data_IF_748413293292
#
_entry.id   IF_748413293292
#
_cell.length_a   1.000
_cell.length_b   1.000
_cell.length_c   1.000
_cell.angle_alpha   90.00
_cell.angle_beta   90.00
_cell.angle_gamma   90.00
#
_symmetry.space_group_name_H-M   'P 1'
#
loop_
_entity.id
_entity.type
_entity.pdbx_description
1 polymer ?
#
# COMPACT_ATOMS: atom_id res chain seq x y z
N UNK A 1 -19.25 33.64 -6.95
CA UNK A 1 -18.33 33.36 -6.57
C UNK A 1 -17.04 32.53 -7.39
N UNK A 2 -15.55 32.98 -7.38
CA UNK A 2 -15.54 32.08 -8.48
C UNK A 2 -15.03 30.20 -7.70
N UNK A 3 -15.41 29.78 -8.95
CA UNK A 3 -15.36 27.98 -8.53
C UNK A 3 -13.86 27.89 -8.45
N UNK A 4 -13.15 27.96 -7.10
CA UNK A 4 -11.73 27.60 -7.07
C UNK A 4 -11.24 26.34 -7.35
N UNK A 5 -10.48 26.35 -8.21
CA UNK A 5 -9.85 25.01 -8.79
C UNK A 5 -9.28 24.69 -7.88
N UNK A 6 -9.57 23.00 -7.44
CA UNK A 6 -8.94 22.35 -6.62
C UNK A 6 -7.86 21.64 -7.37
N UNK A 7 -7.02 21.40 -6.81
CA UNK A 7 -5.51 20.59 -7.35
C UNK A 7 -5.62 19.71 -6.05
N UNK A 8 -5.13 18.41 -6.66
CA UNK A 8 -5.16 17.06 -5.96
C UNK A 8 -3.66 16.84 -6.39
N UNK A 9 -2.65 16.88 -4.50
CA UNK A 9 -1.44 16.48 -5.11
C UNK A 9 -1.29 14.59 -4.76
N UNK A 10 -0.60 14.05 -4.93
CA UNK A 10 0.34 12.96 -4.65
C UNK A 10 1.61 12.79 -3.85
N UNK A 11 1.76 12.39 -2.87
CA UNK A 11 3.22 12.62 -2.13
C UNK A 11 3.30 11.05 -1.26
N UNK A 12 4.57 10.89 -1.30
CA UNK A 12 5.08 9.22 -0.94
C UNK A 12 6.06 9.87 0.64
N UNK A 13 5.92 8.83 1.63
CA UNK A 13 6.69 9.53 2.60
C UNK A 13 7.81 8.65 2.54
N UNK A 14 8.40 8.99 1.66
CA UNK A 14 9.95 8.59 1.44
C UNK A 14 10.33 6.92 0.08
N UNK A 15 10.80 6.57 0.28
CA UNK A 15 11.28 5.81 -0.68
C UNK A 15 10.80 4.53 0.24
N UNK A 16 11.09 3.89 1.38
CA UNK A 16 10.51 3.08 2.49
C UNK A 16 9.01 3.26 2.97
N UNK A 17 8.60 4.38 2.92
CA UNK A 17 7.75 4.73 3.86
C UNK A 17 8.35 5.31 5.03
N UNK A 18 9.53 5.78 5.36
CA UNK A 18 10.11 6.19 6.82
C UNK A 18 9.14 7.56 7.22
N UNK A 19 8.88 8.48 5.87
CA UNK A 19 8.24 9.80 7.07
C UNK A 19 6.49 9.53 7.46
N UNK A 20 5.84 8.31 7.27
CA UNK A 20 4.74 7.78 8.08
C UNK A 20 4.57 8.45 9.32
N UNK A 21 5.14 8.38 10.29
CA UNK A 21 5.37 9.20 11.49
C UNK A 21 5.10 10.60 11.63
N UNK A 22 6.20 11.38 10.76
CA UNK A 22 5.91 12.59 10.63
C UNK A 22 4.49 13.61 9.75
N UNK A 23 4.56 12.80 8.68
CA UNK A 23 3.02 13.11 7.90
C UNK A 23 1.53 13.12 9.04
N UNK A 24 2.01 11.75 9.95
CA UNK A 24 0.62 11.89 10.49
C UNK A 24 0.42 11.87 11.59
N UNK A 25 1.28 12.31 12.49
CA UNK A 25 1.57 12.40 14.08
C UNK A 25 1.64 14.00 14.23
N UNK A 26 2.38 14.63 13.03
CA UNK A 26 2.47 15.72 12.67
C UNK A 26 1.51 16.87 12.01
N UNK A 27 1.04 15.80 11.66
CA UNK A 27 -0.12 16.77 10.28
C UNK A 27 0.51 17.79 9.95
N UNK A 28 1.71 16.79 8.69
CA UNK A 28 2.89 17.40 7.67
C UNK A 28 2.84 16.73 6.48
N UNK A 29 2.77 17.07 5.14
CA UNK A 29 3.58 16.27 4.32
C UNK A 29 4.68 16.86 3.79
N UNK A 30 5.71 16.02 3.65
CA UNK A 30 7.54 16.32 3.65
C UNK A 30 7.90 15.94 2.41
N UNK A 31 8.70 16.56 1.87
CA UNK A 31 9.96 15.93 1.05
C UNK A 31 11.20 16.09 1.56
N UNK A 32 12.14 15.19 1.00
CA UNK A 32 13.46 15.29 1.46
C UNK A 32 14.35 16.70 0.38
N UNK A 33 15.49 15.84 -0.36
CA UNK A 33 16.87 17.05 -0.55
C UNK A 33 17.03 18.44 0.47
N UNK A 34 17.66 17.27 1.66
CA UNK A 34 18.25 18.44 2.43
C UNK A 34 19.50 18.89 2.76
N UNK A 35 20.14 18.51 1.51
CA UNK A 35 20.90 19.19 1.27
C UNK A 35 21.40 20.86 0.68
N UNK A 36 20.13 21.17 -0.10
CA UNK A 36 19.91 22.31 -0.85
C UNK A 36 19.75 23.50 0.30
N UNK A 37 19.59 23.15 1.56
CA UNK A 37 19.27 24.45 2.12
C UNK A 37 17.56 24.52 2.33
N UNK A 38 17.35 25.50 2.76
CA UNK A 38 16.33 26.17 2.50
C UNK A 38 15.75 26.30 0.77
N UNK A 39 14.83 26.05 0.17
CA UNK A 39 14.10 25.93 -1.29
C UNK A 39 13.39 27.17 -1.54
N UNK A 40 13.29 28.00 -0.49
CA UNK A 40 12.06 29.05 -0.67
C UNK A 40 13.11 30.60 -0.81
N UNK A 41 14.81 30.03 -0.63
CA UNK A 41 15.93 30.98 -0.58
C UNK A 41 16.43 31.22 -1.86
N UNK A 42 16.03 29.66 -2.98
CA UNK A 42 16.62 30.17 -4.62
C UNK A 42 15.45 31.04 -5.09
N UNK A 43 16.36 31.52 -6.48
CA UNK A 43 15.23 32.15 -7.12
C UNK A 43 14.31 30.91 -7.92
N UNK A 44 13.14 32.06 -7.83
CA UNK A 44 11.30 30.72 -8.21
C UNK A 44 11.32 30.77 -9.56
N UNK A 45 12.60 30.12 -9.83
CA UNK A 45 13.00 29.70 -11.55
C UNK A 45 13.53 28.08 -11.72
N UNK A 46 12.89 26.98 -12.39
CA UNK A 46 13.34 25.35 -12.75
C UNK A 46 14.81 25.57 -12.61
N UNK A 47 15.56 26.63 -13.36
CA UNK A 47 16.71 26.68 -14.01
C UNK A 47 18.09 26.68 -12.73
N UNK A 48 17.20 27.54 -11.61
CA UNK A 48 17.85 28.06 -10.62
C UNK A 48 18.27 26.90 -9.48
N UNK A 49 17.13 26.16 -9.83
CA UNK A 49 17.25 24.55 -8.55
C UNK A 49 17.49 24.01 -9.73
N UNK A 50 17.68 24.01 -10.93
CA UNK A 50 18.15 22.47 -11.77
C UNK A 50 19.79 22.55 -11.05
N UNK A 51 20.41 24.09 -11.18
CA UNK A 51 21.34 24.49 -11.10
C UNK A 51 22.02 23.77 -9.09
N UNK A 52 21.03 24.41 -8.14
CA UNK A 52 20.98 24.43 -6.85
C UNK A 52 20.92 22.39 -6.56
N UNK A 53 20.27 22.06 -7.46
CA UNK A 53 20.21 20.73 -6.71
C UNK A 53 21.89 19.58 -7.61
N UNK A 54 22.04 20.51 -8.54
CA UNK A 54 23.66 20.11 -8.97
C UNK A 54 24.81 20.16 -8.79
N UNK A 55 24.52 21.24 -7.59
CA UNK A 55 25.63 21.66 -6.85
C UNK A 55 25.86 20.84 -5.56
N UNK A 56 24.07 20.67 -4.99
CA UNK A 56 24.05 20.09 -3.66
C UNK A 56 24.43 18.64 -3.74
N UNK A 57 23.58 17.64 -4.77
CA UNK A 57 23.99 16.35 -5.33
C UNK A 57 24.64 15.90 -6.60
N UNK A 58 25.75 16.27 -6.38
CA UNK A 58 26.97 15.89 -7.47
C UNK A 58 27.40 14.79 -8.05
N UNK A 59 26.60 13.05 -7.13
CA UNK A 59 26.24 12.22 -7.31
C UNK A 59 25.05 11.81 -8.16
N UNK A 60 24.27 12.74 -8.25
CA UNK A 60 22.90 12.41 -8.85
C UNK A 60 23.53 12.45 -10.67
N UNK A 61 22.52 11.52 -10.97
CA UNK A 61 22.83 11.25 -12.80
C UNK A 61 22.22 12.03 -13.47
N UNK A 62 22.62 12.79 -14.25
CA UNK A 62 22.09 14.46 -14.78
C UNK A 62 20.82 14.21 -15.06
N UNK A 63 20.29 12.73 -15.99
CA UNK A 63 19.09 12.71 -16.26
C UNK A 63 17.67 12.71 -15.18
N UNK A 64 18.25 12.59 -13.81
CA UNK A 64 18.00 12.57 -12.95
C UNK A 64 17.45 14.27 -12.23
N UNK A 65 18.36 15.04 -12.36
CA UNK A 65 18.62 16.31 -12.06
C UNK A 65 17.17 17.49 -12.16
N UNK A 66 16.85 17.11 -13.61
CA UNK A 66 15.66 17.82 -13.78
C UNK A 66 14.15 17.56 -12.82
N UNK A 67 14.39 16.42 -13.55
CA UNK A 67 13.31 15.14 -12.26
C UNK A 67 12.91 15.76 -10.65
N UNK A 68 14.24 15.90 -10.30
CA UNK A 68 14.05 16.33 -8.86
C UNK A 68 14.20 17.51 -8.34
N UNK A 69 14.75 18.65 -9.06
CA UNK A 69 13.92 19.89 -9.13
C UNK A 69 13.34 20.36 -9.24
N UNK A 70 12.94 19.38 -10.55
CA UNK A 70 11.34 20.07 -10.83
C UNK A 70 10.19 19.75 -9.29
N UNK A 71 10.42 18.71 -8.81
CA UNK A 71 9.47 18.32 -7.66
C UNK A 71 9.88 18.92 -6.43
N UNK A 72 11.19 19.43 -6.13
CA UNK A 72 11.29 20.49 -5.20
C UNK A 72 10.53 21.95 -5.22
N UNK A 73 10.90 22.53 -6.73
CA UNK A 73 9.89 23.40 -7.17
C UNK A 73 8.59 23.09 -7.20
N UNK A 74 8.38 22.16 -7.75
CA UNK A 74 6.25 22.48 -7.33
C UNK A 74 6.55 22.27 -5.32
N UNK A 75 6.93 21.26 -5.29
CA UNK A 75 6.16 21.54 -4.15
C UNK A 75 6.05 22.71 -3.31
N UNK A 76 7.93 23.34 -3.63
CA UNK A 76 7.59 24.78 -2.07
C UNK A 76 6.86 25.68 -3.17
N UNK A 77 6.31 25.85 -4.19
CA UNK A 77 5.82 26.87 -5.17
C UNK A 77 4.24 26.72 -5.33
N UNK A 78 4.29 25.15 -5.97
CA UNK A 78 2.82 25.13 -6.45
C UNK A 78 1.68 24.90 -5.86
N UNK A 79 1.42 24.43 -4.75
CA UNK A 79 0.27 23.87 -4.25
C UNK A 79 -0.25 24.88 -2.83
N UNK A 80 -1.32 25.41 -3.06
CA UNK A 80 -2.34 26.29 -2.70
C UNK A 80 -2.88 25.34 -1.14
N UNK A 81 -3.23 26.57 -0.31
CA UNK A 81 -4.31 26.57 0.78
C UNK A 81 -5.59 25.87 0.01
N UNK A 82 -5.73 25.07 0.74
CA UNK A 82 -7.36 24.99 0.33
C UNK A 82 -7.08 23.06 -0.90
N UNK A 83 -6.19 23.05 -1.34
CA UNK A 83 -5.73 21.99 -2.27
C UNK A 83 -5.83 20.78 -1.39
N UNK A 84 -5.98 19.76 -1.89
CA UNK A 84 -5.94 17.99 -1.23
C UNK A 84 -4.69 17.32 -1.71
N UNK A 85 -4.26 16.48 -0.95
CA UNK A 85 -3.24 15.77 -0.76
C UNK A 85 -3.92 14.36 -0.18
N UNK A 86 -3.17 13.32 -1.38
CA UNK A 86 -3.25 11.71 -1.11
C UNK A 86 -2.03 11.20 -0.44
N UNK A 87 -2.30 11.09 -0.07
CA UNK A 87 -1.07 9.67 0.48
C UNK A 87 -1.18 8.35 0.57
N UNK A 88 -0.93 7.64 -0.67
CA UNK A 88 -1.12 5.87 -0.43
C UNK A 88 0.32 5.71 0.19
N UNK A 89 -0.12 5.14 1.78
CA UNK A 89 0.79 4.79 3.06
C UNK A 89 1.28 3.33 2.22
N UNK A 90 2.63 3.07 2.47
CA UNK A 90 3.17 1.75 2.40
C UNK A 90 2.93 0.97 3.88
N UNK A 91 3.70 2.10 4.85
CA UNK A 91 3.10 1.18 6.35
C UNK A 91 1.98 0.74 6.80
N UNK A 92 0.71 0.83 6.65
CA UNK A 92 -1.05 0.43 6.79
C UNK A 92 -1.29 0.71 5.77
N UNK A 93 -1.69 0.28 4.44
CA UNK A 93 -1.33 -0.15 3.48
C UNK A 93 -2.79 0.93 2.92
N UNK A 94 -2.78 1.73 3.46
CA UNK A 94 -4.19 3.10 3.00
C UNK A 94 -4.05 4.09 2.69
N UNK A 95 -4.75 4.78 1.82
CA UNK A 95 -5.09 5.76 1.35
C UNK A 95 -5.46 7.22 2.01
N UNK A 96 -4.75 7.75 2.60
CA UNK A 96 -5.13 8.87 3.44
C UNK A 96 -5.32 10.37 2.87
N UNK A 97 -6.26 11.31 2.75
CA UNK A 97 -6.98 12.20 2.33
C UNK A 97 -6.76 13.45 3.45
N UNK A 98 -6.19 14.51 2.73
CA UNK A 98 -5.79 15.46 3.55
C UNK A 98 -6.22 16.80 3.09
N UNK A 99 -6.24 17.97 3.27
CA UNK A 99 -6.71 19.51 2.63
C UNK A 99 -5.17 20.20 3.22
N UNK A 100 -4.46 20.63 2.30
CA UNK A 100 -3.13 21.15 2.31
C UNK A 100 -3.80 22.72 3.92
N UNK A 101 -3.03 22.96 4.75
CA UNK A 101 -3.47 24.28 5.09
C UNK A 101 -2.51 25.25 5.41
N UNK A 102 -1.51 25.26 5.03
CA UNK A 102 -0.09 26.29 4.62
C UNK A 102 0.73 25.85 3.89
N UNK A 103 1.14 27.16 3.36
CA UNK A 103 2.79 27.40 2.76
C UNK A 103 3.71 26.38 3.11
N UNK A 104 4.80 26.13 2.16
CA UNK A 104 5.71 25.28 2.26
C UNK A 104 6.59 26.11 3.97
N UNK A 105 7.05 25.38 4.44
CA UNK A 105 8.21 25.51 5.88
C UNK A 105 9.28 24.67 5.36
N UNK A 106 10.41 25.74 5.71
CA UNK A 106 11.80 24.92 5.70
C UNK A 106 12.30 24.41 7.40
N UNK A 107 12.21 23.42 7.95
CA UNK A 107 12.49 23.19 9.41
C UNK A 107 13.15 21.75 9.35
N UNK A 108 14.72 22.33 9.50
CA UNK A 108 15.46 21.31 9.31
C UNK A 108 15.73 19.95 10.55
N UNK A 109 15.19 21.21 11.75
CA UNK A 109 14.91 20.49 13.24
C UNK A 109 13.92 19.70 13.61
N UNK A 110 12.37 20.14 12.39
CA UNK A 110 11.49 18.80 12.56
C UNK A 110 11.62 17.14 12.29
N UNK A 111 12.53 16.42 11.42
CA UNK A 111 12.73 15.43 10.93
C UNK A 111 13.99 15.63 10.79
N UNK A 112 14.72 14.76 10.80
CA UNK A 112 15.70 14.43 9.76
C UNK A 112 15.71 13.65 8.42
N UNK A 113 16.58 14.23 7.27
CA UNK A 113 16.07 13.86 6.00
C UNK A 113 14.72 14.29 5.59
N UNK A 114 13.78 15.94 5.73
CA UNK A 114 12.56 16.06 5.78
C UNK A 114 12.51 17.41 6.13
N UNK A 115 13.34 18.39 5.72
CA UNK A 115 13.09 19.65 6.38
C UNK A 115 12.38 20.31 5.07
N UNK A 116 11.67 19.85 4.42
CA UNK A 116 10.65 20.81 3.45
C UNK A 116 9.43 19.91 3.71
N UNK A 117 8.68 20.85 4.37
CA UNK A 117 7.32 20.47 5.18
C UNK A 117 5.97 21.34 4.54
N UNK A 118 5.01 21.08 4.40
CA UNK A 118 3.35 21.67 4.43
C UNK A 118 2.56 21.08 5.46
N UNK A 119 1.92 22.24 6.15
CA UNK A 119 0.93 21.56 6.89
C UNK A 119 -0.39 21.13 6.50
N UNK A 120 -0.74 20.08 7.05
CA UNK A 120 -1.57 19.18 5.88
C UNK A 120 -3.03 18.82 7.44
N UNK A 121 -4.32 18.89 7.08
CA UNK A 121 -5.37 18.80 7.95
C UNK A 121 -5.58 16.82 7.47
N UNK A 122 -5.20 15.86 7.67
CA UNK A 122 -5.77 14.73 7.45
C UNK A 122 -7.83 14.47 7.95
N UNK A 123 -8.05 13.92 6.66
CA UNK A 123 -9.63 14.06 6.85
C UNK A 123 -10.20 12.60 6.39
N UNK A 124 -9.94 11.78 5.64
CA UNK A 124 -10.53 10.53 5.63
C UNK A 124 -9.55 9.60 5.14
N UNK A 125 -9.20 8.45 5.88
CA UNK A 125 -8.35 7.05 5.43
C UNK A 125 -9.34 6.05 4.75
N UNK A 126 -9.02 5.75 3.47
CA UNK A 126 -9.92 4.44 2.79
C UNK A 126 -8.70 3.12 2.48
N UNK A 127 -9.47 1.77 2.76
CA UNK A 127 -8.31 0.93 2.04
C UNK A 127 -8.09 1.18 0.74
N UNK A 128 -6.82 0.75 -0.19
CA UNK A 128 -6.59 0.89 -1.19
C UNK A 128 -7.94 0.48 -2.31
N UNK A 129 -9.01 -0.57 -1.97
CA UNK A 129 -9.46 -1.39 -2.53
C UNK A 129 -11.30 -0.40 -3.32
N UNK A 130 -10.96 0.75 -2.61
CA UNK A 130 -12.21 1.69 -2.15
C UNK A 130 -11.94 2.17 -4.06
N UNK A 131 -10.50 2.65 -4.39
CA UNK A 131 -10.31 3.43 -5.83
C UNK A 131 -10.12 2.25 -6.34
N UNK A 132 -10.32 3.03 -7.87
CA UNK A 132 -10.54 2.24 -9.38
C UNK A 132 -8.60 1.85 -9.78
N UNK A 133 -8.53 1.09 -10.13
CA UNK A 133 -6.90 0.60 -10.42
C UNK A 133 -6.17 1.65 -11.37
N UNK A 134 -7.06 2.46 -12.23
CA UNK A 134 -6.81 3.76 -12.37
C UNK A 134 -6.14 4.56 -11.73
N UNK A 135 -6.84 4.98 -10.89
CA UNK A 135 -6.56 6.02 -9.53
C UNK A 135 -5.53 5.43 -8.84
N UNK A 136 -5.69 4.03 -8.35
CA UNK A 136 -4.08 3.65 -7.47
C UNK A 136 -3.06 3.51 -8.55
N UNK A 137 -2.88 3.35 -9.71
CA UNK A 137 -1.99 3.47 -10.84
C UNK A 137 -1.37 4.74 -10.97
N UNK A 138 -2.19 6.04 -10.70
CA UNK A 138 -1.94 7.14 -10.81
C UNK A 138 -1.49 7.73 -9.63
N UNK A 139 -1.79 7.20 -8.46
CA UNK A 139 -1.04 7.48 -6.83
C UNK A 139 -0.39 6.65 -6.76
N UNK A 140 0.58 5.76 -7.49
CA UNK A 140 1.81 4.48 -7.13
C UNK A 140 2.84 5.39 -8.41
N UNK A 141 2.62 6.59 -8.63
CA UNK A 141 3.96 7.35 -9.68
C UNK A 141 5.27 7.31 -8.21
N UNK A 142 6.52 7.00 -9.15
CA UNK A 142 7.66 6.73 -8.82
C UNK A 142 8.48 8.13 -7.96
N UNK A 143 7.85 9.21 -8.43
CA UNK A 143 7.60 10.82 -8.03
C UNK A 143 7.39 10.79 -6.67
N UNK A 144 8.03 11.55 -6.02
CA UNK A 144 7.55 11.58 -4.59
C UNK A 144 7.00 12.65 -4.12
N UNK A 145 6.89 13.55 -5.17
CA UNK A 145 5.51 14.52 -4.79
C UNK A 145 5.15 15.31 -6.60
N UNK A 146 4.13 14.70 -7.05
CA UNK A 146 3.38 15.19 -8.07
C UNK A 146 1.77 15.86 -8.09
N UNK A 147 1.34 15.42 -9.05
CA UNK A 147 -0.12 16.42 -9.69
C UNK A 147 -0.28 15.25 -10.05
N UNK A 148 -1.93 14.73 -9.48
CA UNK A 148 -3.07 13.84 -9.64
C UNK A 148 -4.07 14.93 -10.42
N UNK A 149 -4.06 14.24 -11.84
CA UNK A 149 -4.65 14.43 -12.88
C UNK A 149 -5.95 13.84 -13.62
N UNK A 150 -5.25 12.57 -13.71
CA UNK A 150 -6.64 11.44 -14.48
C UNK A 150 -7.96 11.24 -13.86
N UNK A 151 -7.41 10.95 -12.43
CA UNK A 151 -8.32 10.74 -11.46
C UNK A 151 -8.71 11.53 -9.77
N UNK A 152 -8.22 12.01 -10.09
CA UNK A 152 -8.59 13.74 -9.04
C UNK A 152 -9.92 14.04 -8.88
N UNK A 153 -10.88 13.77 -9.66
CA UNK A 153 -12.14 13.69 -9.01
C UNK A 153 -12.92 12.52 -8.00
N UNK A 154 -12.05 11.53 -8.39
CA UNK A 154 -12.11 10.49 -7.43
C UNK A 154 -12.16 10.29 -5.99
N UNK A 155 -10.54 11.22 -5.88
CA UNK A 155 -10.20 11.43 -4.70
C UNK A 155 -11.07 12.72 -4.13
N UNK A 156 -11.21 13.68 -4.60
CA UNK A 156 -12.30 14.69 -4.27
C UNK A 156 -13.67 13.88 -3.92
N UNK A 157 -14.41 13.16 -4.47
CA UNK A 157 -15.47 12.80 -4.61
C UNK A 157 -15.72 11.85 -2.78
N UNK A 158 -14.63 11.04 -2.76
CA UNK A 158 -14.02 10.43 -1.57
C UNK A 158 -14.08 11.06 -0.14
N UNK A 159 -13.23 12.35 -0.47
CA UNK A 159 -13.36 13.02 0.52
C UNK A 159 -14.62 14.18 0.76
N UNK A 160 -15.66 14.21 0.02
CA UNK A 160 -16.55 14.56 0.24
C UNK A 160 -17.72 13.78 0.72
N UNK A 161 -17.37 12.40 0.39
CA UNK A 161 -18.41 11.47 0.93
C UNK A 161 -19.17 11.20 0.11
N UNK A 162 -19.06 11.45 -1.34
CA UNK A 162 -20.06 10.87 -2.32
C UNK A 162 -19.65 9.24 -2.86
N UNK A 163 -20.37 8.81 -3.09
CA UNK A 163 -20.26 7.32 -3.53
C UNK A 163 -19.23 7.30 -4.69
N UNK A 164 -18.40 6.92 -5.07
CA UNK A 164 -17.37 7.23 -6.08
C UNK A 164 -18.18 6.30 -7.31
N UNK A 165 -18.01 7.28 -8.24
CA UNK A 165 -18.75 6.86 -9.79
C UNK A 165 -18.13 5.23 -9.94
N UNK A 166 -18.94 4.19 -10.39
CA UNK A 166 -18.49 3.08 -11.00
C UNK A 166 -18.26 3.60 -12.21
N UNK A 167 -16.54 3.49 -12.53
CA UNK A 167 -16.04 3.96 -13.85
C UNK A 167 -16.29 2.61 -14.61
N UNK A 168 -16.94 2.22 -15.31
CA UNK A 168 -17.09 1.17 -16.79
C UNK A 168 -16.58 2.68 -17.68
N UNK A 169 -15.21 2.21 -17.92
CA UNK A 169 -14.77 3.50 -18.59
C UNK A 169 -13.55 2.85 -19.16
N UNK A 170 -12.93 2.97 -20.57
CA UNK A 170 -11.76 1.88 -21.29
C UNK A 170 -10.56 2.46 -20.43
N UNK A 171 -9.72 1.59 -20.38
CA UNK A 171 -8.68 1.50 -20.21
C UNK A 171 -7.83 2.88 -21.21
N UNK A 172 -7.69 4.11 -21.32
CA UNK A 172 -6.69 5.08 -21.62
C UNK A 172 -5.14 4.40 -21.94
N UNK A 173 -5.15 4.07 -23.07
CA UNK A 173 -3.45 3.37 -23.31
C UNK A 173 -2.39 3.93 -23.32
N UNK A 174 -2.16 5.74 -22.58
CA UNK A 174 -1.42 6.77 -22.59
C UNK A 174 -0.99 6.46 -21.05
N UNK A 175 -1.86 5.64 -20.07
CA UNK A 175 -1.30 5.33 -18.46
C UNK A 175 0.43 4.48 -18.18
N UNK A 176 0.19 3.49 -19.58
CA UNK A 176 1.37 2.64 -19.47
C UNK A 176 2.75 3.22 -19.87
N UNK A 177 3.09 4.29 -19.94
CA UNK A 177 4.73 5.04 -19.99
C UNK A 177 4.85 5.23 -18.77
N UNK A 178 3.85 5.67 -17.73
CA UNK A 178 4.26 5.87 -16.35
C UNK A 178 4.22 5.05 -15.06
N UNK A 179 4.08 3.85 -15.81
CA UNK A 179 3.75 2.42 -14.66
C UNK A 179 5.48 1.57 -14.49
N UNK A 180 6.46 2.05 -14.94
CA UNK A 180 7.38 1.26 -15.11
C UNK A 180 8.75 1.56 -13.49
N UNK A 181 7.59 2.16 -12.72
CA UNK A 181 8.36 2.45 -11.52
C UNK A 181 7.72 1.55 -10.63
N UNK A 182 6.91 1.38 -10.81
CA UNK A 182 6.04 0.18 -9.52
C UNK A 182 4.97 -0.76 -10.05
N UNK A 183 5.31 -1.58 -10.57
CA UNK A 183 4.64 -3.12 -11.29
C UNK A 183 4.67 -3.59 -10.10
N UNK A 184 5.20 -3.57 -8.86
CA UNK A 184 5.32 -4.55 -7.97
C UNK A 184 4.19 -4.08 -7.35
N UNK A 185 3.83 -2.29 -6.55
CA UNK A 185 2.63 -2.03 -5.90
C UNK A 185 1.28 -2.47 -6.69
N UNK A 186 1.47 -2.39 -8.30
CA UNK A 186 0.11 -2.49 -8.82
C UNK A 186 -0.28 -3.65 -8.87
N UNK A 187 0.93 -4.67 -8.86
CA UNK A 187 0.61 -6.13 -9.42
C UNK A 187 -0.43 -6.70 -7.67
N UNK A 188 0.27 -6.12 -6.56
CA UNK A 188 -0.36 -6.76 -5.48
C UNK A 188 -1.82 -5.85 -4.68
N UNK A 189 -1.78 -4.61 -5.56
CA UNK A 189 -2.83 -4.11 -5.31
C UNK A 189 -4.27 -4.39 -6.43
N UNK A 190 -3.68 -5.09 -7.42
CA UNK A 190 -4.60 -5.84 -8.49
C UNK A 190 -5.04 -6.95 -8.19
N UNK A 191 -4.26 -8.19 -7.37
CA UNK A 191 -5.08 -9.02 -6.76
C UNK A 191 -4.99 -9.04 -5.28
N UNK A 192 -5.01 -8.54 -4.57
CA UNK A 192 -6.12 -7.80 -3.20
C UNK A 192 -7.59 -7.69 -3.34
N UNK A 193 -7.33 -6.30 -5.04
CA UNK A 193 -8.43 -6.07 -5.29
C UNK A 193 -9.74 -7.40 -5.43
N UNK A 194 -8.94 -7.91 -6.95
CA UNK A 194 -9.68 -8.90 -6.74
C UNK A 194 -10.04 -9.66 -5.82
N UNK A 195 -9.36 -10.17 -4.79
CA UNK A 195 -10.10 -11.53 -3.82
C UNK A 195 -10.89 -10.58 -3.17
N UNK A 196 -10.65 -9.32 -2.62
CA UNK A 196 -11.83 -8.98 -1.70
C UNK A 196 -12.96 -8.61 -2.67
N UNK A 197 -12.73 -8.71 -3.93
CA UNK A 197 -14.32 -8.36 -4.49
C UNK A 197 -15.01 -9.95 -4.55
N UNK A 198 -14.38 -10.96 -5.43
CA UNK A 198 -14.89 -11.45 -5.49
C UNK A 198 -14.73 -13.04 -4.52
N UNK A 199 -14.11 -13.05 -3.92
CA UNK A 199 -13.70 -13.86 -2.67
C UNK A 199 -14.63 -13.82 -1.37
N UNK A 200 -15.54 -13.37 -0.92
CA UNK A 200 -15.94 -12.61 0.34
C UNK A 200 -16.55 -14.36 1.08
N UNK A 201 -16.23 -14.18 2.47
CA UNK A 201 -16.25 -15.29 3.37
C UNK A 201 -16.08 -16.64 2.65
N UNK A 202 -16.76 -17.27 2.69
CA UNK A 202 -16.43 -18.86 2.13
C UNK A 202 -15.60 -19.15 1.13
N UNK A 203 -15.69 -18.87 -0.16
CA UNK A 203 -14.93 -18.25 -1.14
C UNK A 203 -13.64 -17.93 -0.86
N UNK A 204 -13.07 -17.30 -0.06
CA UNK A 204 -11.87 -16.80 0.64
C UNK A 204 -11.16 -18.16 1.10
N UNK A 205 -11.94 -18.67 1.96
CA UNK A 205 -11.44 -19.67 2.55
C UNK A 205 -10.81 -20.64 1.84
N UNK A 206 -11.79 -21.17 0.84
CA UNK A 206 -11.63 -22.47 -0.22
C UNK A 206 -10.49 -21.92 -1.20
N UNK A 207 -9.68 -20.69 -1.61
CA UNK A 207 -9.04 -20.00 -2.16
C UNK A 207 -7.52 -20.36 -1.09
N UNK A 208 -7.65 -20.10 0.22
CA UNK A 208 -6.49 -20.02 1.39
C UNK A 208 -6.62 -21.26 1.39
N UNK A 209 -7.49 -22.42 1.20
CA UNK A 209 -7.15 -23.39 1.08
C UNK A 209 -6.31 -24.57 0.17
N UNK A 210 -6.79 -23.53 -0.90
CA UNK A 210 -6.19 -24.17 -2.34
C UNK A 210 -4.71 -23.69 -2.30
N UNK A 211 -4.32 -22.32 -1.76
CA UNK A 211 -2.89 -22.27 -1.36
C UNK A 211 -2.17 -22.66 -0.30
N UNK A 212 -2.72 -23.41 0.27
CA UNK A 212 -2.08 -24.29 1.41
C UNK A 212 -1.69 -25.66 0.68
N UNK A 213 -3.09 -26.12 0.04
CA UNK A 213 -2.19 -27.34 -1.12
C UNK A 213 -1.56 -27.13 -2.33
N UNK A 214 -1.01 -26.13 -2.39
CA UNK A 214 -0.22 -25.62 -3.38
C UNK A 214 1.26 -25.40 -2.45
N UNK A 215 1.28 -25.34 -1.34
CA UNK A 215 2.18 -25.47 -0.37
C UNK A 215 2.86 -26.73 0.10
N UNK A 216 2.04 -28.00 -0.62
CA UNK A 216 1.83 -29.20 -0.14
C UNK A 216 1.09 -29.27 1.48
N UNK A 217 0.40 -29.14 1.78
CA UNK A 217 -0.49 -29.42 2.68
C UNK A 217 -1.97 -29.85 2.15
N UNK A 218 -2.17 -30.76 2.57
CA UNK A 218 -3.65 -31.24 2.80
C UNK A 218 -5.08 -30.52 3.84
N UNK A 219 -6.00 -30.30 2.67
CA UNK A 219 -6.66 -29.30 3.36
C UNK A 219 -7.91 -29.97 3.23
N UNK A 220 -8.95 -29.00 4.59
CA UNK A 220 -10.13 -29.47 5.12
C UNK A 220 -10.67 -28.69 5.52
N UNK A 221 -11.73 -27.25 4.40
CA UNK A 221 -12.55 -26.94 4.65
C UNK A 221 -13.78 -26.27 5.90
N UNK A 222 -14.10 -26.02 6.16
CA UNK A 222 -15.06 -25.97 7.37
C UNK A 222 -16.76 -25.79 6.95
N UNK A 223 -17.58 -26.56 7.03
CA UNK A 223 -18.83 -25.85 6.58
C UNK A 223 -18.97 -24.97 7.36
N UNK A 224 -19.86 -24.44 5.98
CA UNK A 224 -20.89 -22.78 6.39
C UNK A 224 -21.46 -23.07 7.92
N UNK A 225 -21.33 -22.44 8.80
CA UNK A 225 -22.21 -22.72 10.34
C UNK A 225 -21.05 -22.11 11.58
N UNK A 226 -21.91 -22.15 12.52
CA UNK A 226 -21.01 -21.98 14.08
C UNK A 226 -20.18 -22.43 14.39
N UNK A 227 -19.13 -23.02 13.36
CA UNK A 227 -18.02 -24.08 13.84
C UNK A 227 -16.79 -23.35 14.57
N UNK A 228 -17.32 -22.46 15.64
CA UNK A 228 -16.12 -21.92 16.38
C UNK A 228 -15.39 -20.91 15.55
N UNK A 229 -15.35 -20.72 14.54
CA UNK A 229 -14.53 -19.58 13.83
C UNK A 229 -13.11 -20.38 13.95
N UNK A 230 -12.99 -21.44 13.13
CA UNK A 230 -11.96 -22.22 12.14
C UNK A 230 -12.87 -22.67 10.63
N UNK A 231 -12.04 -21.52 10.53
CA UNK A 231 -12.60 -22.57 8.64
C UNK A 231 -11.59 -23.15 7.79
N UNK A 232 -10.38 -23.77 8.49
CA UNK A 232 -9.24 -24.57 7.57
C UNK A 232 -9.02 -25.53 8.41
N UNK A 233 -8.94 -27.03 8.48
CA UNK A 233 -8.26 -27.44 9.18
C UNK A 233 -6.68 -28.30 7.83
N UNK A 234 -5.55 -27.86 8.18
CA UNK A 234 -4.74 -28.13 7.26
C UNK A 234 -3.29 -29.03 7.61
N UNK A 235 -2.73 -30.25 6.87
CA UNK A 235 -2.20 -31.32 7.90
C UNK A 235 -1.14 -31.59 6.78
N UNK A 236 -0.39 -32.32 6.73
CA UNK A 236 1.12 -33.05 5.64
C UNK A 236 0.47 -34.01 4.93
N UNK A 237 -0.01 -34.84 6.96
CA UNK A 237 0.13 -36.42 6.19
C UNK A 237 -1.43 -36.91 5.53
N UNK A 238 -1.63 -38.50 4.99
CA UNK A 238 -3.12 -38.90 4.43
C UNK A 238 -4.05 -38.59 5.53
N UNK A 239 -3.97 -39.06 6.67
CA UNK A 239 -5.11 -39.15 7.58
C UNK A 239 -4.98 -37.78 8.64
N UNK A 240 -4.48 -37.10 8.36
CA UNK A 240 -4.18 -35.79 9.24
C UNK A 240 -3.99 -35.88 11.06
N UNK A 241 -3.12 -37.18 11.07
CA UNK A 241 -2.84 -37.45 12.59
C UNK A 241 -1.47 -37.36 12.92
N UNK A 242 -0.76 -37.02 12.37
CA UNK A 242 0.68 -36.88 12.45
C UNK A 242 1.00 -35.14 12.55
N UNK A 243 1.41 -34.42 13.61
CA UNK A 243 1.42 -32.88 13.29
C UNK A 243 2.60 -32.57 11.75
N UNK A 244 2.58 -31.40 11.53
CA UNK A 244 1.30 -30.38 12.53
C UNK A 244 0.21 -30.59 11.63
N UNK A 245 -0.55 -29.67 12.97
CA UNK A 245 -2.08 -29.71 12.81
C UNK A 245 -2.24 -28.30 12.92
N UNK A 246 -2.43 -27.81 11.55
CA UNK A 246 -2.96 -26.20 11.62
C UNK A 246 -4.55 -25.98 11.19
N UNK A 247 -4.64 -24.80 12.91
CA UNK A 247 -6.20 -24.35 12.30
C UNK A 247 -6.30 -23.50 11.95
N UNK A 248 -6.86 -22.60 10.93
CA UNK A 248 -6.88 -21.67 10.26
C UNK A 248 -7.85 -21.11 9.93
N UNK A 249 -7.64 -19.46 10.51
CA UNK A 249 -9.10 -19.00 10.24
C UNK A 249 -8.90 -17.80 9.43
N UNK A 250 -9.72 -17.12 8.63
CA UNK A 250 -9.38 -16.00 7.24
C UNK A 250 -10.29 -15.01 7.66
N UNK A 251 -10.17 -14.04 6.93
CA UNK A 251 -10.78 -13.06 7.32
C UNK A 251 -10.66 -12.56 6.17
N UNK A 252 -11.55 -12.31 5.03
CA UNK A 252 -11.81 -11.22 3.74
C UNK A 252 -12.48 -10.08 3.78
N UNK A 253 -11.48 -9.10 4.87
CA UNK A 253 -11.54 -7.80 5.06
C UNK A 253 -10.11 -6.76 4.91
N UNK A 254 -10.22 -5.80 4.07
CA UNK A 254 -9.31 -5.12 3.99
C UNK A 254 -8.61 -4.02 4.98
N UNK A 255 -9.31 -3.92 6.22
CA UNK A 255 -9.08 -3.27 7.41
C UNK A 255 -8.05 -3.86 8.35
N UNK A 256 -7.86 -3.16 9.50
CA UNK A 256 -7.00 -3.67 10.49
C UNK A 256 -7.67 -5.13 11.49
N UNK A 257 -6.93 -6.21 11.38
CA UNK A 257 -7.64 -7.35 12.43
C UNK A 257 -7.24 -6.49 13.75
N UNK A 258 -7.65 -6.93 14.66
CA UNK A 258 -7.57 -6.38 16.53
C UNK A 258 -6.94 -7.64 16.74
N UNK A 259 -6.30 -7.75 18.14
CA UNK A 259 -5.82 -9.06 19.07
C UNK A 259 -7.24 -9.65 19.56
N UNK A 260 -8.39 -9.16 19.87
CA UNK A 260 -9.32 -9.63 20.34
C UNK A 260 -9.81 -11.47 19.07
N UNK A 261 -9.83 -11.20 17.94
CA UNK A 261 -9.74 -11.74 16.70
C UNK A 261 -8.67 -12.84 16.99
N UNK A 262 -7.21 -12.90 16.88
CA UNK A 262 -6.00 -13.14 17.52
C UNK A 262 -5.87 -14.49 18.40
N UNK A 263 -6.59 -13.75 19.20
CA UNK A 263 -6.47 -14.55 20.70
C UNK A 263 -7.45 -15.38 20.86
N UNK A 264 -8.73 -15.10 20.02
CA UNK A 264 -9.86 -16.15 20.00
C UNK A 264 -9.93 -16.93 19.38
N UNK A 265 -8.50 -17.39 18.16
CA UNK A 265 -8.11 -18.44 17.50
C UNK A 265 -7.51 -19.02 18.43
N UNK A 266 -6.43 -18.17 19.05
CA UNK A 266 -5.26 -19.17 19.87
C UNK A 266 -6.21 -19.82 21.34
N UNK A 267 -7.23 -19.29 21.59
CA UNK A 267 -7.84 -20.33 22.65
C UNK A 267 -8.18 -21.47 21.82
N UNK A 268 -8.37 -21.58 20.96
CA UNK A 268 -8.96 -23.11 20.14
C UNK A 268 -7.58 -24.31 19.62
N UNK A 269 -6.53 -23.65 19.81
CA UNK A 269 -5.43 -24.26 19.46
C UNK A 269 -5.33 -25.40 20.64
N UNK A 270 -4.85 -26.23 20.57
CA UNK A 270 -4.76 -27.25 21.62
C UNK A 270 -3.03 -27.40 21.34
N UNK A 271 -2.25 -28.23 22.24
CA UNK A 271 -0.86 -28.40 22.84
C UNK A 271 0.40 -28.60 21.67
N UNK A 272 0.00 -29.42 20.77
CA UNK A 272 0.41 -29.88 19.30
C UNK A 272 -0.10 -29.50 18.39
N UNK A 273 -1.05 -28.29 18.40
CA UNK A 273 -1.29 -27.84 16.85
C UNK A 273 -0.91 -26.26 16.63
N UNK A 274 -1.12 -25.49 15.39
CA UNK A 274 -0.29 -24.85 15.23
C UNK A 274 -1.51 -23.48 14.99
N UNK A 275 -1.82 -22.58 15.21
CA UNK A 275 -2.75 -21.62 14.36
C UNK A 275 -2.16 -20.80 13.49
N UNK A 276 -3.27 -20.28 12.59
CA UNK A 276 -2.88 -19.62 11.15
C UNK A 276 -3.84 -18.65 11.34
N UNK A 277 -3.35 -17.39 11.11
CA UNK A 277 -4.32 -16.55 10.60
C UNK A 277 -4.19 -15.88 9.82
N UNK A 278 -5.41 -15.57 8.89
CA UNK A 278 -4.98 -14.99 7.40
C UNK A 278 -5.90 -13.87 6.83
N UNK A 279 -5.44 -12.72 6.63
CA UNK A 279 -6.56 -11.73 6.31
C UNK A 279 -6.13 -10.64 5.22
N UNK A 280 -6.93 -10.08 4.28
CA UNK A 280 -6.63 -9.54 2.96
C UNK A 280 -6.05 -8.18 3.57
N UNK A 281 -5.88 -7.56 4.84
CA UNK A 281 -5.95 -6.53 5.36
C UNK A 281 -4.81 -6.75 6.05
N UNK A 282 -4.59 -5.76 6.77
CA UNK A 282 -3.10 -5.74 8.04
C UNK A 282 -3.95 -6.12 9.33
N UNK A 283 -2.50 -6.47 10.12
CA UNK A 283 -2.88 -6.23 12.07
C UNK A 283 -2.53 -5.62 12.50
N UNK A 284 -2.87 -5.33 13.96
CA UNK A 284 -2.84 -4.33 14.60
C UNK A 284 -1.64 -4.62 15.02
N UNK A 285 -0.73 -3.28 15.88
CA UNK A 285 0.42 -4.16 16.65
C UNK A 285 0.72 -4.68 17.57
N UNK A 286 -0.82 -4.35 18.36
CA UNK A 286 -1.13 -5.31 19.49
C UNK A 286 -1.40 -6.68 19.10
N UNK A 287 -2.22 -7.27 18.28
CA UNK A 287 -2.28 -8.93 17.88
C UNK A 287 -1.05 -9.42 16.86
N UNK A 288 0.12 -8.13 16.18
CA UNK A 288 1.30 -9.11 16.15
C UNK A 288 2.18 -9.21 16.89
N UNK A 289 2.01 -8.35 18.24
CA UNK A 289 3.35 -8.62 19.45
C UNK A 289 2.43 -10.04 20.20
N UNK A 290 1.38 -9.94 20.46
CA UNK A 290 0.32 -11.20 20.85
C UNK A 290 0.77 -12.39 19.87
N UNK A 291 0.42 -12.48 18.90
CA UNK A 291 1.17 -13.34 17.86
C UNK A 291 2.63 -13.79 18.36
N UNK A 292 3.76 -13.07 17.88
CA UNK A 292 4.95 -13.00 18.26
C UNK A 292 5.73 -13.69 19.70
N UNK A 293 4.66 -13.81 20.77
CA UNK A 293 5.00 -13.92 21.95
C UNK A 293 4.70 -15.61 22.02
N UNK A 294 3.76 -15.90 20.90
CA UNK A 294 3.52 -17.67 20.60
C UNK A 294 3.85 -18.65 19.46
N UNK A 295 4.68 -19.49 20.10
CA UNK A 295 5.69 -19.89 19.04
C UNK A 295 4.90 -21.00 18.11
N UNK A 296 3.60 -21.56 18.42
CA UNK A 296 2.70 -22.00 17.73
C UNK A 296 1.82 -21.12 16.76
N UNK A 297 1.66 -20.06 16.51
CA UNK A 297 0.81 -19.26 15.86
C UNK A 297 1.70 -17.78 15.26
N UNK A 298 1.09 -18.04 13.87
CA UNK A 298 1.40 -17.56 12.64
C UNK A 298 0.10 -16.25 11.89
N UNK A 299 0.57 -15.11 11.89
CA UNK A 299 -0.25 -14.22 10.98
C UNK A 299 0.13 -14.40 9.68
N UNK A 300 -0.53 -14.30 8.60
CA UNK A 300 -0.17 -13.73 7.16
C UNK A 300 -1.62 -12.32 6.97
N UNK A 301 -0.85 -11.40 6.79
CA UNK A 301 -1.48 -10.28 6.26
C UNK A 301 -2.00 -10.09 4.34
N UNK A 302 -2.55 -9.08 4.31
CA UNK A 302 -2.34 -9.04 2.92
C UNK A 302 -0.93 -8.92 1.72
N UNK A 303 0.14 -8.64 2.65
CA UNK A 303 0.72 -8.50 1.94
C UNK A 303 1.62 -10.05 1.65
N UNK A 304 2.12 -10.21 2.73
CA UNK A 304 2.78 -11.96 2.94
C UNK A 304 1.49 -12.83 1.96
N UNK A 305 0.51 -12.89 2.10
CA UNK A 305 -0.48 -13.80 1.56
C UNK A 305 -0.16 -13.66 0.06
N UNK A 306 0.07 -12.22 -0.48
CA UNK A 306 0.33 -11.72 -2.36
C UNK A 306 1.64 -12.04 -2.74
N UNK A 307 2.49 -12.06 -1.45
CA UNK A 307 3.91 -12.78 -1.65
C UNK A 307 4.01 -14.39 -1.84
N UNK A 308 3.04 -15.16 -0.80
CA UNK A 308 2.87 -16.75 -1.44
C UNK A 308 1.71 -17.23 -2.64
N UNK A 309 0.73 -16.27 -3.03
CA UNK A 309 0.07 -16.15 -3.80
C UNK A 309 1.45 -16.55 -5.53
N UNK A 310 1.89 -15.28 -5.39
CA UNK A 310 2.79 -15.23 -6.52
C UNK A 310 4.36 -16.40 -6.85
N UNK A 311 4.44 -16.42 -5.27
CA UNK A 311 5.29 -17.70 -5.52
C UNK A 311 4.74 -19.18 -5.63
N UNK A 312 3.68 -19.51 -5.65
CA UNK A 312 3.00 -20.38 -5.44
C UNK A 312 2.13 -20.57 -7.40
N UNK A 313 2.16 -19.11 -7.82
CA UNK A 313 1.06 -18.87 -8.69
C UNK A 313 0.54 -20.15 -9.77
N UNK A 314 1.95 -20.35 -10.35
CA UNK A 314 2.13 -21.58 -11.28
C UNK A 314 1.18 -23.12 -11.36
N UNK A 315 1.37 -23.17 -10.27
CA UNK A 315 0.49 -24.55 -9.44
C UNK A 315 -0.61 -23.91 -9.61
N UNK A 316 -1.33 -23.07 -9.68
CA UNK A 316 -2.91 -22.53 -9.38
C UNK A 316 -3.74 -23.29 -10.17
N UNK A 317 -4.96 -23.65 -10.07
CA UNK A 317 -5.93 -24.68 -11.22
C UNK A 317 -5.85 -23.58 -11.99
N UNK A 318 -7.08 -23.81 -13.16
CA UNK A 318 -7.61 -22.34 -14.01
C UNK A 318 -8.36 -21.56 -13.75
N UNK A 319 -9.45 -22.30 -12.49
CA UNK A 319 -10.47 -21.01 -12.01
C UNK A 319 -9.75 -19.82 -11.09
N UNK A 320 -8.90 -20.05 -10.07
CA UNK A 320 -7.90 -19.61 -9.70
C UNK A 320 -6.84 -18.47 -10.49
N UNK A 321 -6.24 -19.16 -11.22
CA UNK A 321 -5.30 -18.33 -13.10
C UNK A 321 -6.42 -17.22 -13.61
N UNK A 322 -7.61 -17.86 -13.81
CA UNK A 322 -9.01 -16.86 -14.08
C UNK A 322 -9.27 -16.17 -13.62
N UNK A 323 -9.44 -16.06 -11.92
CA UNK A 323 -9.66 -14.78 -11.16
C UNK A 323 -8.49 -14.58 -11.02
N UNK A 324 -7.29 -14.64 -11.48
CA UNK A 324 -5.75 -13.65 -10.78
C UNK A 324 -5.11 -13.54 -12.36
N UNK A 325 -5.93 -12.82 -13.45
CA UNK A 325 -5.51 -13.73 -15.09
C UNK A 325 -4.04 -12.41 -15.17
N UNK A 326 -2.45 -13.13 -14.29
CA UNK A 326 -1.38 -13.03 -14.46
C UNK A 326 -0.90 -13.49 -15.70
N UNK A 327 0.48 -12.56 -15.85
CA UNK A 327 1.83 -12.47 -16.64
C UNK A 327 2.74 -12.65 -16.14
N UNK A 328 3.82 -13.82 -16.49
CA UNK A 328 5.23 -13.40 -15.94
C UNK A 328 6.38 -12.64 -16.74
N UNK A 329 6.77 -11.61 -16.38
CA UNK A 329 7.64 -10.60 -17.32
C UNK A 329 9.17 -10.41 -16.23
N UNK A 330 10.38 -10.26 -17.10
CA UNK A 330 11.15 -10.26 -16.57
C UNK A 330 11.56 -8.61 -16.84
N UNK A 331 11.81 -7.92 -15.40
CA UNK A 331 12.02 -6.48 -15.39
C UNK A 331 13.34 -6.27 -15.00
N UNK A 332 14.05 -5.38 -15.48
CA UNK A 332 15.67 -5.08 -15.30
C UNK A 332 15.57 -4.54 -14.23
N UNK A 333 16.46 -4.60 -13.39
CA UNK A 333 16.90 -4.12 -11.81
C UNK A 333 17.59 -3.01 -11.82
N UNK A 334 17.20 -1.52 -11.41
CA UNK A 334 18.69 -1.32 -11.35
C UNK A 334 19.70 -1.41 -10.31
N UNK A 335 20.91 -1.81 -10.61
CA UNK A 335 21.70 -2.36 -9.95
C UNK A 335 22.04 -1.45 -9.04
N UNK A 336 21.89 -1.29 -7.95
CA UNK A 336 22.64 -0.31 -6.36
C UNK A 336 23.83 -0.62 -6.59
N UNK A 337 24.43 0.04 -6.67
CA UNK A 337 26.25 0.22 -6.51
C UNK A 337 26.09 0.82 -5.36
N UNK A 338 25.86 -0.36 -4.99
CA UNK A 338 26.31 -0.13 -3.19
C UNK A 338 26.37 -1.75 -2.79
N UNK A 339 27.78 -2.57 -2.90
CA UNK A 339 27.96 -3.18 -2.09
C UNK A 339 29.99 -2.51 -2.09
#
# INVERSE_FOLDING_TARGET
MANKEITVWGIHAGKTGDAYTLFLKKNVVAIGWDKIGDPSAIKADRESFKAKMAEAYPEMKPGALPLAAGQVFRFTYEPKVGDVVVYPSKHDRQVHLGIIEGNHKYNPALSEGYPNTRPVKWMKIFPRTYFTQGALYEIGSAMSFFQVKTYADEFIAALEGEATPSLTGAEDDETVAYVVGDIEQTTRDFILKRLSQQLKGHPFADFVAHLLERMGYRTRVSSEGPDGGIDIIAHKDELGFEPPIIKVQVKSVDGSIGDPAVSALYGKIGADEFGLFVTLGTFTRQAVNFATSKSNLRLIDGEELVNLVLEHYEAFDSRYKGLLPLKQVFIPETLDESE
#
